data_IF_077836499247
#
_entry.id   IF_077836499247
#
_cell.length_a   1.000
_cell.length_b   1.000
_cell.length_c   1.000
_cell.angle_alpha   90.00
_cell.angle_beta   90.00
_cell.angle_gamma   90.00
#
_symmetry.space_group_name_H-M   'P 1'
#
loop_
_entity.id
_entity.type
_entity.pdbx_description
1 polymer ?
#
# COMPACT_ATOMS: atom_id res chain seq x y z
N UNK A 1 -49.11 38.65 -22.00
CA UNK A 1 -48.06 39.58 -21.96
C UNK A 1 -47.16 39.65 -21.12
N UNK A 2 -45.94 38.87 -20.79
CA UNK A 2 -44.76 39.37 -21.55
C UNK A 2 -44.57 40.50 -20.42
N UNK A 3 -43.17 40.63 -19.91
CA UNK A 3 -42.00 40.47 -20.17
C UNK A 3 -40.25 40.54 -19.40
N UNK A 4 -39.62 39.86 -18.77
CA UNK A 4 -38.32 40.78 -18.60
C UNK A 4 -37.91 41.15 -17.47
N UNK A 5 -36.93 40.26 -16.60
CA UNK A 5 -35.97 40.32 -16.42
C UNK A 5 -35.15 41.93 -15.99
N UNK A 6 -34.59 42.25 -15.15
CA UNK A 6 -33.24 42.52 -15.07
C UNK A 6 -32.26 42.16 -13.81
N UNK A 7 -31.58 40.77 -13.70
CA UNK A 7 -30.53 40.53 -12.74
C UNK A 7 -29.48 41.75 -12.75
N UNK A 8 -29.10 42.47 -11.49
CA UNK A 8 -27.84 43.61 -11.66
C UNK A 8 -27.11 42.74 -10.49
N UNK A 9 -25.92 41.83 -11.02
CA UNK A 9 -24.61 42.00 -10.87
C UNK A 9 -24.38 42.52 -9.34
N UNK A 10 -24.15 41.49 -8.21
CA UNK A 10 -23.20 41.47 -7.29
C UNK A 10 -21.78 41.26 -7.61
N UNK A 11 -20.79 41.73 -8.36
CA UNK A 11 -19.30 42.02 -8.83
C UNK A 11 -18.65 41.28 -8.16
N UNK A 12 -18.09 40.15 -8.58
CA UNK A 12 -17.23 39.28 -7.94
C UNK A 12 -16.16 39.84 -7.06
N UNK A 13 -15.03 40.02 -6.01
CA UNK A 13 -13.93 40.34 -5.64
C UNK A 13 -13.15 39.50 -6.50
N UNK A 14 -12.27 39.60 -7.54
CA UNK A 14 -10.90 39.10 -7.24
C UNK A 14 -10.36 39.23 -6.52
N UNK A 15 -10.12 38.56 -5.53
CA UNK A 15 -9.51 38.54 -4.70
C UNK A 15 -7.84 37.46 -4.47
N UNK A 16 -6.61 37.75 -5.37
CA UNK A 16 -5.63 36.73 -5.29
C UNK A 16 -5.21 36.06 -4.21
N UNK A 17 -5.55 34.81 -4.61
CA UNK A 17 -4.90 33.57 -3.48
C UNK A 17 -3.65 33.69 -3.15
N UNK A 18 -2.97 35.19 -1.64
CA UNK A 18 -2.02 34.73 -1.23
C UNK A 18 -1.65 33.39 -0.38
N UNK A 19 -0.58 32.54 -1.17
CA UNK A 19 -0.41 30.98 -0.74
C UNK A 19 0.59 31.21 0.32
N UNK A 20 0.01 31.77 1.75
CA UNK A 20 0.94 31.79 2.95
C UNK A 20 -0.69 30.71 3.52
N UNK A 21 0.49 28.96 3.23
CA UNK A 21 0.09 28.44 4.50
C UNK A 21 0.22 28.66 5.61
N UNK A 22 -0.68 29.06 6.83
CA UNK A 22 0.38 29.32 7.89
C UNK A 22 -0.01 27.74 8.94
N UNK A 23 0.86 27.78 9.74
CA UNK A 23 1.32 26.75 10.53
C UNK A 23 0.18 25.65 10.97
N UNK A 24 -0.90 26.87 11.08
CA UNK A 24 -2.70 26.33 11.51
C UNK A 24 -3.48 25.91 10.64
N UNK A 25 -2.76 25.91 9.56
CA UNK A 25 -3.73 25.00 8.50
C UNK A 25 -3.01 24.00 8.12
N UNK A 26 -1.63 23.82 8.26
CA UNK A 26 -1.36 22.26 8.54
C UNK A 26 -1.98 21.42 9.52
N UNK A 27 -1.66 21.97 10.32
CA UNK A 27 -2.43 20.64 11.78
C UNK A 27 -3.43 21.05 11.59
N UNK A 28 -4.28 21.03 10.27
CA UNK A 28 -5.91 20.89 10.41
C UNK A 28 -6.26 19.72 9.13
N UNK A 29 -5.12 19.06 8.63
CA UNK A 29 -5.35 18.03 7.66
C UNK A 29 -5.14 16.56 8.72
N UNK A 30 -5.79 15.90 8.07
CA UNK A 30 -5.60 14.67 8.82
C UNK A 30 -4.19 13.90 9.03
N UNK A 31 -3.40 14.39 7.63
CA UNK A 31 -1.91 14.22 6.80
C UNK A 31 -0.80 14.96 7.91
N UNK A 32 -1.66 15.88 8.70
CA UNK A 32 -0.42 16.35 9.94
C UNK A 32 -0.16 15.58 10.95
N UNK A 33 -1.11 14.31 11.51
CA UNK A 33 -1.16 13.36 12.33
C UNK A 33 0.26 12.49 12.21
N UNK A 34 -0.14 11.97 10.91
CA UNK A 34 1.13 10.87 10.27
C UNK A 34 2.54 11.87 10.43
N UNK A 35 2.08 13.07 10.10
CA UNK A 35 3.58 13.79 9.42
C UNK A 35 4.25 13.64 10.82
N UNK A 36 3.72 14.27 11.87
CA UNK A 36 4.16 14.18 12.93
C UNK A 36 4.91 13.06 13.65
N UNK A 37 3.46 12.17 13.53
CA UNK A 37 4.11 10.78 13.61
C UNK A 37 5.68 10.39 13.60
N UNK A 38 5.95 10.68 12.34
CA UNK A 38 7.21 10.32 10.95
C UNK A 38 8.21 10.91 11.66
N UNK A 39 8.22 12.44 11.76
CA UNK A 39 9.36 12.95 12.20
C UNK A 39 9.64 12.65 13.68
N UNK A 40 8.90 12.64 14.71
CA UNK A 40 9.13 12.20 15.98
C UNK A 40 9.91 10.47 16.04
N UNK A 41 9.80 9.58 15.26
CA UNK A 41 10.56 8.41 15.02
C UNK A 41 11.56 8.77 14.43
N UNK A 42 11.78 9.38 12.92
CA UNK A 42 12.79 9.51 12.54
C UNK A 42 13.81 10.43 13.79
N UNK A 43 13.58 11.44 14.07
CA UNK A 43 14.29 11.86 15.46
C UNK A 43 14.69 10.78 16.51
N UNK A 44 13.47 9.95 16.87
CA UNK A 44 14.02 9.03 18.03
C UNK A 44 15.19 8.18 17.43
N UNK A 45 15.26 7.90 16.34
CA UNK A 45 16.31 6.64 15.88
C UNK A 45 17.43 7.42 14.99
N UNK A 46 17.34 8.85 14.94
CA UNK A 46 18.46 9.27 14.47
C UNK A 46 19.54 9.57 15.58
N UNK A 47 18.92 9.77 16.99
CA UNK A 47 19.52 10.17 18.23
C UNK A 47 20.09 8.69 18.42
N UNK A 48 19.01 7.71 18.57
CA UNK A 48 19.51 6.45 19.49
C UNK A 48 20.87 4.96 18.33
N UNK A 49 19.71 5.34 17.27
CA UNK A 49 20.68 4.59 16.01
C UNK A 49 21.86 5.51 16.02
N UNK A 50 21.79 6.60 16.15
CA UNK A 50 23.60 7.43 15.83
C UNK A 50 24.10 7.53 14.08
N UNK A 51 24.67 7.74 13.81
CA UNK A 51 25.74 8.22 12.55
C UNK A 51 25.37 7.12 11.31
N UNK A 52 24.89 6.10 11.96
CA UNK A 52 24.95 4.56 11.23
C UNK A 52 23.39 4.68 10.72
N UNK A 53 22.39 5.13 11.59
CA UNK A 53 20.82 4.66 10.71
C UNK A 53 20.99 6.56 9.87
N UNK A 54 21.55 7.21 10.14
CA UNK A 54 21.49 8.61 9.50
C UNK A 54 22.55 8.53 7.88
N UNK A 55 23.01 7.49 7.79
CA UNK A 55 24.08 7.46 6.40
C UNK A 55 23.37 6.41 5.32
N UNK A 56 23.67 6.96 4.46
CA UNK A 56 23.23 6.19 3.13
C UNK A 56 22.79 4.65 3.48
N UNK A 57 23.82 3.77 3.58
CA UNK A 57 23.49 2.62 4.32
C UNK A 57 22.22 2.67 5.00
N UNK A 58 22.23 3.37 6.24
CA UNK A 58 21.02 3.79 6.74
C UNK A 58 19.42 3.91 5.86
N UNK A 59 19.61 5.18 5.07
CA UNK A 59 18.49 5.48 4.90
C UNK A 59 17.94 4.25 3.54
N UNK A 60 19.22 3.41 2.57
CA UNK A 60 18.67 2.56 2.03
C UNK A 60 17.84 1.68 2.64
N UNK A 61 18.60 0.77 3.77
CA UNK A 61 17.76 0.04 4.60
C UNK A 61 16.26 0.40 5.11
N UNK A 62 15.79 1.46 5.30
CA UNK A 62 14.08 1.91 5.44
C UNK A 62 13.60 1.92 4.24
N UNK A 63 14.65 2.93 3.02
CA UNK A 63 13.84 2.66 2.43
C UNK A 63 13.38 1.77 1.11
N UNK A 64 14.49 0.61 1.07
CA UNK A 64 14.27 -0.76 0.47
C UNK A 64 12.55 -1.14 1.18
N UNK A 65 13.04 -1.08 2.74
CA UNK A 65 11.48 -1.85 2.92
C UNK A 65 10.30 -1.61 2.90
N UNK A 66 10.56 0.18 3.10
CA UNK A 66 9.31 1.18 2.50
C UNK A 66 9.26 1.28 1.26
N UNK A 67 9.87 0.85 0.03
CA UNK A 67 9.26 0.57 -1.30
C UNK A 67 8.65 -0.99 -1.82
N UNK A 68 8.81 -1.81 -1.20
CA UNK A 68 8.24 -2.95 -1.14
C UNK A 68 6.96 -2.86 -0.36
N UNK A 69 6.75 -3.13 1.25
CA UNK A 69 6.06 -2.72 1.80
C UNK A 69 4.69 -1.72 1.25
N UNK A 70 5.23 -0.49 0.69
CA UNK A 70 4.49 0.63 0.42
C UNK A 70 3.77 0.31 -0.78
N UNK A 71 4.21 -0.44 -1.79
CA UNK A 71 3.60 -0.86 -3.15
C UNK A 71 2.36 -1.57 -3.26
N UNK A 72 2.16 -2.15 -1.86
CA UNK A 72 1.07 -2.88 -1.24
C UNK A 72 0.21 -2.76 -0.65
N UNK A 73 0.97 -1.43 -0.11
CA UNK A 73 0.13 -0.79 0.91
C UNK A 73 -0.97 0.22 0.13
N UNK A 74 -0.56 1.04 -1.05
CA UNK A 74 -1.51 1.85 -1.43
C UNK A 74 -2.35 1.12 -1.84
N UNK A 75 -2.99 0.06 -2.60
CA UNK A 75 -4.05 -0.27 -3.27
C UNK A 75 -4.59 -0.92 -2.15
N UNK A 76 -4.00 -1.76 -1.30
CA UNK A 76 -4.76 -1.93 0.34
C UNK A 76 -5.33 -0.94 0.84
N UNK A 77 -4.75 0.10 0.96
CA UNK A 77 -5.66 1.84 1.20
C UNK A 77 -6.94 2.05 1.05
N UNK A 78 -6.57 2.11 -1.05
CA UNK A 78 -7.89 2.30 -1.22
C UNK A 78 -9.03 1.45 -1.48
N UNK A 79 -8.22 0.12 -1.50
CA UNK A 79 -9.56 -0.96 -0.76
C UNK A 79 -10.67 -0.58 0.51
N UNK A 80 -9.10 -0.18 1.69
CA UNK A 80 -10.20 -0.27 3.15
C UNK A 80 -10.70 1.22 3.70
N UNK A 81 -10.36 2.40 1.99
CA UNK A 81 -10.99 3.61 1.82
C UNK A 81 -12.31 3.22 1.31
N UNK A 82 -12.32 2.51 0.41
CA UNK A 82 -13.41 1.57 -0.03
C UNK A 82 -14.75 0.85 0.78
N UNK A 83 -14.36 0.38 1.99
CA UNK A 83 -14.75 -0.15 2.71
C UNK A 83 -14.52 -1.81 2.59
N UNK A 84 -13.89 -2.07 2.08
CA UNK A 84 -13.46 -3.33 1.52
C UNK A 84 -11.83 -3.91 2.44
N UNK A 85 -11.99 -5.33 2.99
CA UNK A 85 -10.30 -5.70 3.32
C UNK A 85 -9.93 -7.11 2.14
N UNK A 86 -8.15 -6.80 1.71
CA UNK A 86 -7.77 -8.16 1.41
C UNK A 86 -6.53 -8.59 2.13
N UNK A 87 -7.11 -9.57 2.56
CA UNK A 87 -5.89 -10.44 2.97
C UNK A 87 -4.94 -11.39 2.34
N UNK A 88 -5.68 -11.29 1.14
CA UNK A 88 -5.28 -12.32 0.00
C UNK A 88 -3.62 -12.12 -0.54
N UNK A 89 -3.01 -10.78 -0.11
CA UNK A 89 -1.95 -10.42 -0.91
C UNK A 89 -0.60 -10.86 -0.64
N UNK A 90 -0.66 -11.62 1.17
CA UNK A 90 0.09 -12.68 1.54
C UNK A 90 0.31 -13.98 0.34
N UNK A 91 -0.59 -14.14 0.05
CA UNK A 91 -0.10 -15.36 -1.00
C UNK A 91 -0.08 -15.20 -2.41
N UNK A 92 -0.20 -14.06 -2.43
CA UNK A 92 -0.04 -13.30 -4.27
C UNK A 92 1.68 -13.31 -4.22
N UNK A 93 1.81 -12.86 -3.82
CA UNK A 93 3.64 -12.27 -3.21
C UNK A 93 4.20 -13.36 -3.97
N UNK A 94 4.13 -14.63 -2.86
CA UNK A 94 4.99 -15.98 -2.91
C UNK A 94 4.03 -16.72 -4.70
N UNK A 95 3.14 -16.64 -4.89
CA UNK A 95 2.67 -17.32 -5.95
C UNK A 95 2.86 -16.28 -7.38
N UNK A 96 3.52 -15.20 -7.38
CA UNK A 96 4.12 -14.69 -8.04
C UNK A 96 5.39 -14.46 -8.43
N UNK A 97 6.26 -14.77 -7.38
CA UNK A 97 7.65 -15.00 -7.78
C UNK A 97 7.92 -16.69 -7.73
N UNK A 98 6.79 -17.72 -7.47
CA UNK A 98 7.22 -18.82 -7.74
C UNK A 98 6.80 -19.27 -9.32
N UNK A 99 5.60 -18.42 -9.87
CA UNK A 99 5.32 -18.51 -11.16
C UNK A 99 6.63 -18.02 -12.10
N UNK A 100 7.27 -16.97 -11.56
CA UNK A 100 8.16 -16.63 -12.55
C UNK A 100 9.21 -17.73 -12.53
N UNK A 101 9.82 -17.92 -11.29
CA UNK A 101 10.90 -18.82 -11.15
C UNK A 101 10.46 -20.28 -11.66
N UNK A 102 9.29 -20.90 -11.66
CA UNK A 102 9.01 -22.12 -12.50
C UNK A 102 9.07 -21.78 -13.72
N UNK A 103 8.32 -21.36 -13.84
CA UNK A 103 8.39 -20.50 -15.49
C UNK A 103 9.85 -20.45 -16.58
N UNK A 104 10.39 -19.43 -15.52
CA UNK A 104 11.94 -19.26 -16.08
C UNK A 104 12.90 -19.85 -15.82
N UNK A 105 13.40 -20.29 -14.16
CA UNK A 105 14.57 -20.70 -13.87
C UNK A 105 13.85 -22.78 -14.04
N UNK A 106 12.33 -23.76 -14.45
CA UNK A 106 12.63 -24.77 -14.35
C UNK A 106 12.13 -24.79 -15.91
N UNK A 107 10.91 -23.96 -16.30
CA UNK A 107 11.22 -24.84 -18.07
C UNK A 107 12.39 -23.60 -19.09
N UNK A 108 13.02 -22.97 -18.49
CA UNK A 108 13.73 -22.24 -19.32
C UNK A 108 12.94 -21.18 -20.00
N UNK A 109 11.97 -20.73 -20.05
CA UNK A 109 11.09 -19.72 -20.75
C UNK A 109 11.72 -18.40 -20.71
N UNK A 110 11.51 -17.73 -21.27
CA UNK A 110 12.12 -15.96 -21.08
C UNK A 110 11.88 -15.39 -20.45
N UNK A 111 12.34 -14.59 -19.74
CA UNK A 111 11.82 -14.13 -18.30
C UNK A 111 10.57 -12.84 -18.26
N UNK A 112 10.76 -12.38 -19.88
CA UNK A 112 9.02 -11.85 -19.98
C UNK A 112 8.19 -12.53 -19.62
N UNK A 113 8.06 -13.76 -20.16
CA UNK A 113 6.92 -14.80 -20.20
C UNK A 113 6.50 -14.84 -18.61
N UNK A 114 7.65 -15.35 -17.72
CA UNK A 114 7.84 -15.98 -16.71
C UNK A 114 6.71 -14.21 -15.48
N UNK A 115 7.27 -12.80 -15.36
CA UNK A 115 7.09 -11.84 -15.35
C UNK A 115 5.41 -11.52 -15.60
N UNK A 116 4.95 -11.68 -17.14
CA UNK A 116 3.49 -11.85 -17.17
C UNK A 116 2.48 -12.68 -16.92
N UNK A 117 3.16 -13.59 -16.88
CA UNK A 117 2.74 -14.90 -16.22
C UNK A 117 2.41 -14.89 -14.62
N UNK A 118 3.27 -14.01 -13.49
CA UNK A 118 3.32 -13.56 -12.14
C UNK A 118 2.58 -12.82 -11.75
N UNK A 119 2.30 -11.58 -13.07
CA UNK A 119 1.55 -10.70 -13.03
C UNK A 119 0.04 -11.31 -13.29
N UNK A 120 0.01 -12.15 -13.90
CA UNK A 120 -1.52 -12.45 -14.62
C UNK A 120 -2.00 -13.23 -13.34
N UNK A 121 -1.39 -14.33 -12.59
CA UNK A 121 -1.88 -15.00 -11.38
C UNK A 121 -2.60 -14.08 -10.21
N UNK A 122 -1.89 -12.43 -9.79
CA UNK A 122 -2.31 -11.33 -9.57
C UNK A 122 -3.65 -11.29 -10.06
N UNK A 123 -3.73 -10.44 -11.03
CA UNK A 123 -4.90 -10.04 -11.95
C UNK A 123 -6.39 -11.30 -11.65
N UNK A 124 -5.89 -12.44 -11.85
CA UNK A 124 -6.50 -13.72 -11.85
C UNK A 124 -7.48 -13.54 -10.61
N UNK A 125 -6.68 -13.60 -9.58
CA UNK A 125 -6.91 -13.94 -8.40
C UNK A 125 -7.74 -12.52 -7.78
N UNK A 126 -7.09 -11.49 -8.02
CA UNK A 126 -7.99 -10.03 -7.51
C UNK A 126 -9.39 -10.04 -8.49
N UNK A 127 -9.25 -10.74 -9.16
CA UNK A 127 -10.78 -10.49 -10.23
C UNK A 127 -11.67 -11.36 -9.68
N UNK A 128 -11.02 -12.68 -9.11
CA UNK A 128 -12.40 -13.54 -8.53
C UNK A 128 -12.43 -13.20 -7.28
N UNK A 129 -11.78 -12.64 -6.54
CA UNK A 129 -11.74 -11.75 -5.28
C UNK A 129 -13.24 -10.87 -5.76
N UNK A 130 -12.95 -9.68 -6.10
CA UNK A 130 -13.76 -8.96 -6.34
C UNK A 130 -14.90 -9.79 -6.86
N UNK A 131 -14.66 -10.40 -7.52
CA UNK A 131 -16.69 -10.54 -8.36
C UNK A 131 -16.95 -11.56 -7.25
N UNK A 132 -16.60 -12.54 -6.62
CA UNK A 132 -17.11 -12.90 -5.31
C UNK A 132 -17.35 -12.14 -4.14
N UNK A 133 -16.84 -11.22 -3.77
CA UNK A 133 -17.34 -10.26 -3.05
C UNK A 133 -18.73 -9.52 -3.39
N UNK A 134 -18.93 -9.02 -4.86
CA UNK A 134 -19.91 -8.35 -5.20
C UNK A 134 -21.20 -9.09 -5.71
N UNK A 135 -20.85 -11.09 -5.95
CA UNK A 135 -22.14 -11.54 -6.10
C UNK A 135 -22.46 -12.66 -5.22
N UNK A 136 -22.26 -12.84 -4.43
CA UNK A 136 -21.99 -13.83 -3.55
C UNK A 136 -22.76 -12.79 -1.78
N UNK A 137 -22.26 -11.30 -2.16
CA UNK A 137 -22.12 -10.51 -0.24
C UNK A 137 -21.91 -11.08 0.46
N UNK A 138 -21.05 -12.28 0.66
CA UNK A 138 -20.31 -12.62 2.06
C UNK A 138 -19.07 -11.45 1.99
N UNK A 139 -18.62 -11.21 2.98
CA UNK A 139 -17.82 -10.53 3.64
C UNK A 139 -16.75 -10.83 2.77
N UNK A 140 -15.96 -9.67 2.56
CA UNK A 140 -14.69 -9.13 1.78
C UNK A 140 -13.42 -9.88 2.56
N UNK A 141 -13.99 -10.22 4.13
CA UNK A 141 -12.32 -10.74 4.57
C UNK A 141 -12.46 -12.44 4.78
N UNK A 142 -13.49 -12.88 4.72
CA UNK A 142 -14.11 -14.40 4.99
C UNK A 142 -13.36 -14.41 3.15
N UNK A 143 -13.90 -13.69 2.37
CA UNK A 143 -13.84 -14.56 0.76
C UNK A 143 -12.19 -14.31 0.41
N UNK A 144 -11.17 -13.38 1.42
CA UNK A 144 -9.90 -13.07 0.67
C UNK A 144 -9.29 -13.94 1.47
N UNK A 145 -9.71 -14.47 2.91
CA UNK A 145 -9.02 -15.29 3.71
C UNK A 145 -9.01 -17.00 2.96
N UNK A 146 -10.05 -16.87 2.19
CA UNK A 146 -10.56 -18.17 1.70
C UNK A 146 -9.73 -18.47 0.35
N UNK A 147 -9.48 -17.52 -0.20
CA UNK A 147 -8.33 -17.13 -1.58
C UNK A 147 -7.06 -17.08 -1.25
N UNK A 148 -6.51 -17.17 0.32
CA UNK A 148 -5.46 -16.91 0.57
C UNK A 148 -5.00 -18.48 0.79
N UNK A 149 -5.68 -19.19 1.59
CA UNK A 149 -5.82 -20.27 1.48
C UNK A 149 -5.67 -21.24 0.75
N UNK A 150 -6.53 -21.08 -0.78
CA UNK A 150 -6.71 -22.05 -1.83
C UNK A 150 -5.02 -21.43 -2.53
N UNK A 151 -5.08 -20.26 -3.09
CA UNK A 151 -3.61 -19.46 -3.75
C UNK A 151 -2.52 -20.13 -2.99
N UNK A 152 -2.44 -20.42 -1.82
CA UNK A 152 -1.06 -20.72 -0.50
C UNK A 152 -0.97 -22.55 -1.05
N UNK A 153 -2.32 -23.32 -0.99
CA UNK A 153 -2.25 -24.33 -1.37
C UNK A 153 -1.78 -24.62 -2.72
N UNK A 154 -2.52 -24.10 -3.71
CA UNK A 154 -2.32 -23.97 -5.35
C UNK A 154 -0.41 -24.08 -5.15
N UNK A 155 -0.04 -22.82 -4.21
CA UNK A 155 1.12 -22.37 -5.04
C UNK A 155 2.15 -23.23 -4.32
N UNK A 156 1.81 -23.95 -3.11
CA UNK A 156 2.59 -24.85 -2.37
C UNK A 156 2.59 -26.43 -3.19
N UNK A 157 1.44 -26.84 -4.12
CA UNK A 157 1.29 -27.91 -4.43
C UNK A 157 1.76 -28.16 -5.87
N UNK A 158 1.86 -26.77 -6.65
CA UNK A 158 2.35 -27.41 -8.11
C UNK A 158 3.56 -26.72 -8.03
N UNK A 159 4.08 -26.10 -6.95
CA UNK A 159 5.98 -25.90 -6.98
C UNK A 159 6.62 -27.53 -6.52
N UNK A 160 6.05 -27.75 -5.22
CA UNK A 160 6.48 -29.63 -5.14
C UNK A 160 6.68 -30.04 -6.02
N UNK A 161 5.02 -30.75 -6.80
CA UNK A 161 4.83 -31.25 -8.04
C UNK A 161 5.59 -31.02 -8.80
N UNK A 162 5.73 -29.86 -9.55
CA UNK A 162 6.93 -29.30 -10.88
C UNK A 162 8.51 -29.30 -10.26
N UNK A 163 8.85 -28.77 -9.20
CA UNK A 163 10.29 -28.60 -9.23
C UNK A 163 10.83 -29.39 -8.08
N UNK A 164 10.05 -30.14 -7.25
CA UNK A 164 10.18 -31.28 -5.87
C UNK A 164 11.18 -30.38 -5.15
N UNK A 165 10.31 -29.24 -4.78
CA UNK A 165 10.99 -28.64 -3.18
C UNK A 165 10.03 -27.74 -2.93
N UNK A 166 9.97 -27.15 -2.02
CA UNK A 166 8.76 -25.72 -1.39
C UNK A 166 9.81 -24.38 -1.99
N UNK A 167 11.10 -24.20 -2.89
CA UNK A 167 11.50 -22.98 -3.42
C UNK A 167 12.49 -22.98 -4.58
N UNK A 168 11.94 -22.48 -5.74
CA UNK A 168 12.62 -22.26 -6.82
C UNK A 168 14.07 -21.13 -7.11
N UNK A 169 15.07 -21.83 -7.14
CA UNK A 169 15.84 -20.69 -7.64
C UNK A 169 15.78 -20.27 -9.10
N UNK A 170 16.30 -18.57 -9.54
CA UNK A 170 16.37 -18.11 -10.73
C UNK A 170 17.56 -17.42 -10.54
N UNK A 171 18.25 -18.04 -11.70
CA UNK A 171 19.21 -16.46 -12.18
C UNK A 171 18.95 -15.97 -13.13
N UNK A 172 18.77 -14.51 -13.06
CA UNK A 172 18.17 -13.17 -13.98
C UNK A 172 19.11 -12.85 -14.84
N UNK A 173 18.56 -12.51 -16.05
CA UNK A 173 19.37 -12.00 -17.10
C UNK A 173 19.84 -10.78 -16.32
N UNK A 174 20.49 -10.31 -17.41
CA UNK A 174 21.08 -8.56 -16.96
C UNK A 174 20.15 -7.60 -17.23
N UNK A 175 19.31 -7.88 -18.23
CA UNK A 175 18.28 -6.78 -17.97
C UNK A 175 17.06 -6.91 -17.07
N UNK A 176 16.04 -8.10 -16.85
CA UNK A 176 15.72 -8.19 -15.91
C UNK A 176 16.13 -7.89 -14.55
N UNK A 177 17.10 -7.95 -14.45
CA UNK A 177 18.03 -7.84 -13.18
C UNK A 177 18.16 -6.50 -12.72
N UNK A 178 18.52 -5.77 -13.59
CA UNK A 178 18.82 -4.05 -14.25
C UNK A 178 17.09 -3.52 -13.79
N UNK A 179 16.01 -3.76 -14.31
CA UNK A 179 14.47 -3.32 -14.41
C UNK A 179 14.09 -3.83 -12.44
N UNK A 180 14.15 -4.66 -12.59
CA UNK A 180 13.43 -5.11 -11.09
C UNK A 180 14.07 -5.77 -10.12
N UNK A 181 15.30 -5.96 -9.80
CA UNK A 181 16.19 -6.53 -8.53
C UNK A 181 17.73 -6.21 -8.51
N UNK A 182 18.06 -4.72 -9.43
CA UNK A 182 19.36 -4.36 -9.49
C UNK A 182 19.55 -3.23 -8.14
N UNK A 183 20.80 -3.25 -7.05
CA UNK A 183 20.78 -2.24 -6.39
C UNK A 183 22.09 -1.07 -7.22
N UNK A 184 20.58 0.11 -6.91
CA UNK A 184 21.80 1.44 -7.50
C UNK A 184 22.83 1.95 -6.16
N UNK A 185 24.36 1.86 -6.81
CA UNK A 185 25.00 2.19 -6.23
C UNK A 185 25.12 1.06 -4.90
N UNK A 186 24.85 -0.14 -5.01
CA UNK A 186 25.20 -1.42 -4.19
C UNK A 186 24.45 -1.54 -2.96
N UNK A 187 23.48 -0.48 -2.75
CA UNK A 187 22.33 0.22 -1.68
C UNK A 187 21.19 -0.17 -1.78
N UNK A 188 20.53 0.91 -2.72
CA UNK A 188 19.16 1.49 -2.92
C UNK A 188 18.34 0.40 -4.38
N UNK A 189 17.39 -0.50 -3.74
CA UNK A 189 16.83 -0.97 -5.03
C UNK A 189 16.20 -0.31 -5.59
N UNK A 190 16.13 -0.67 -7.08
CA UNK A 190 15.37 -0.08 -7.82
C UNK A 190 14.16 -0.21 -7.80
N UNK A 191 12.96 -1.40 -7.06
CA UNK A 191 12.11 -1.34 -6.54
C UNK A 191 11.88 0.37 -5.80
N UNK A 192 12.19 0.89 -5.06
CA UNK A 192 12.34 2.28 -4.75
C UNK A 192 11.75 3.30 -5.78
N UNK A 193 12.18 3.25 -7.01
CA UNK A 193 11.73 3.62 -8.23
C UNK A 193 10.48 3.52 -8.49
N UNK A 194 10.06 2.02 -8.18
CA UNK A 194 8.72 1.08 -9.01
C UNK A 194 7.43 2.04 -7.84
N UNK A 195 8.26 2.52 -6.71
CA UNK A 195 7.38 2.52 -5.79
C UNK A 195 6.90 4.08 -5.77
N UNK A 196 8.19 4.72 -6.38
CA UNK A 196 7.27 6.68 -6.50
C UNK A 196 6.90 6.47 -7.28
N UNK A 197 6.75 5.16 -8.40
CA UNK A 197 5.52 5.38 -9.82
C UNK A 197 4.27 5.05 -9.29
N UNK A 198 4.57 3.99 -8.62
CA UNK A 198 2.94 3.59 -8.00
C UNK A 198 2.44 4.73 -6.62
N UNK A 199 3.05 5.49 -6.07
CA UNK A 199 2.58 6.75 -5.50
C UNK A 199 2.24 7.59 -6.41
N UNK A 200 2.84 7.64 -7.44
CA UNK A 200 2.29 8.60 -8.48
C UNK A 200 0.89 8.41 -9.33
N UNK A 201 0.79 7.12 -9.60
CA UNK A 201 -0.26 6.43 -10.18
C UNK A 201 -1.58 6.63 -9.37
N UNK A 202 -1.72 6.09 -8.03
CA UNK A 202 -1.98 5.95 -6.77
C UNK A 202 -2.70 7.45 -6.46
N UNK A 203 -1.86 8.25 -6.17
CA UNK A 203 -2.02 9.62 -6.04
C UNK A 203 -3.13 9.92 -7.15
N UNK A 204 -2.58 10.07 -8.14
CA UNK A 204 -3.84 10.70 -9.30
C UNK A 204 -4.87 10.21 -9.26
N UNK A 205 -5.09 8.60 -8.95
CA UNK A 205 -6.40 7.68 -8.88
C UNK A 205 -6.99 8.31 -7.97
N UNK A 206 -6.62 8.38 -6.89
CA UNK A 206 -7.79 8.51 -5.47
C UNK A 206 -7.89 10.46 -5.18
N UNK A 207 -6.60 11.26 -5.74
CA UNK A 207 -7.02 12.91 -5.21
C UNK A 207 -7.34 13.60 -6.39
N UNK A 208 -6.77 13.05 -7.41
CA UNK A 208 -6.99 13.67 -8.99
C UNK A 208 -8.06 13.15 -9.94
N UNK A 209 -8.12 12.30 -10.33
CA UNK A 209 -9.20 11.62 -10.85
C UNK A 209 -10.60 11.08 -10.29
N UNK A 210 -11.76 11.33 -11.19
CA UNK A 210 -13.12 11.49 -11.10
C UNK A 210 -13.74 9.99 -10.21
N UNK A 211 -12.44 8.97 -10.33
CA UNK A 211 -12.65 7.33 -9.72
C UNK A 211 -12.36 7.74 -8.48
N UNK A 212 -11.63 8.44 -7.62
CA UNK A 212 -10.75 8.79 -6.73
C UNK A 212 -12.85 9.29 -5.16
N UNK A 213 -13.28 10.38 -6.36
CA UNK A 213 -14.48 10.49 -5.39
C UNK A 213 -15.35 9.76 -5.72
N UNK A 214 -15.39 8.12 -6.03
CA UNK A 214 -16.49 7.25 -6.66
C UNK A 214 -15.60 6.01 -5.52
N UNK A 215 -14.62 5.82 -5.00
CA UNK A 215 -13.97 4.87 -4.19
C UNK A 215 -14.32 5.50 -2.61
N UNK A 216 -13.88 6.79 -2.39
CA UNK A 216 -14.98 7.26 -0.83
C UNK A 216 -16.32 7.56 -0.51
N UNK A 217 -17.39 8.06 -1.51
CA UNK A 217 -18.16 7.38 -1.83
C UNK A 217 -18.78 5.97 -1.67
N UNK A 218 -18.44 5.28 -2.16
CA UNK A 218 -18.15 3.68 -2.24
C UNK A 218 -18.22 3.10 -0.65
N UNK A 219 -17.25 3.95 0.40
CA UNK A 219 -16.75 3.48 1.47
C UNK A 219 -17.72 4.25 2.72
N UNK A 220 -18.34 5.00 1.92
CA UNK A 220 -19.13 6.31 3.41
C UNK A 220 -20.61 5.62 3.51
N UNK A 221 -21.13 4.84 1.88
CA UNK A 221 -22.70 4.34 1.91
C UNK A 221 -22.42 3.84 0.63
N UNK A 222 -22.32 1.98 0.67
CA UNK A 222 -22.55 1.75 -0.59
C UNK A 222 -23.58 1.71 -1.07
N UNK A 223 -24.55 1.84 -0.29
CA UNK A 223 -26.44 1.84 -1.18
C UNK A 223 -26.19 2.96 -1.79
N UNK A 224 -25.71 4.53 -1.26
CA UNK A 224 -25.85 6.16 -1.53
C UNK A 224 -25.55 5.94 -2.60
N UNK A 225 -24.02 5.32 -2.95
CA UNK A 225 -23.37 5.47 -3.75
C UNK A 225 -23.57 4.56 -5.49
N UNK A 226 -24.60 3.53 -5.27
CA UNK A 226 -25.02 2.78 -5.94
C UNK A 226 -26.18 3.48 -6.62
N UNK A 227 -27.33 4.29 -5.92
CA UNK A 227 -28.18 5.18 -5.67
C UNK A 227 -27.79 6.48 -6.52
N UNK A 228 -26.62 6.96 -6.80
CA UNK A 228 -26.11 7.74 -7.41
C UNK A 228 -25.50 7.61 -8.67
N UNK A 229 -25.49 6.69 -9.00
CA UNK A 229 -25.12 6.02 -10.46
C UNK A 229 -23.56 5.10 -10.40
N UNK A 230 -23.02 5.13 -9.34
CA UNK A 230 -21.41 4.33 -9.36
C UNK A 230 -21.68 3.08 -9.78
N UNK A 231 -20.65 3.24 -10.66
CA UNK A 231 -20.87 1.39 -10.88
C UNK A 231 -19.87 0.74 -10.16
N UNK A 232 -20.52 0.47 -8.51
CA UNK A 232 -19.74 0.12 -7.70
C UNK A 232 -19.32 -1.41 -7.66
N UNK A 233 -20.01 -2.24 -8.18
CA UNK A 233 -19.44 -3.98 -8.92
C UNK A 233 -18.61 -3.72 -9.26
N UNK A 234 -18.41 -2.73 -10.72
CA UNK A 234 -16.98 -3.08 -11.53
C UNK A 234 -15.49 -1.79 -10.92
N UNK A 235 -15.94 -1.07 -10.30
CA UNK A 235 -15.08 -0.22 -9.05
C UNK A 235 -14.65 -1.15 -8.13
N UNK A 236 -15.25 -2.29 -7.21
CA UNK A 236 -14.88 -3.23 -6.44
C UNK A 236 -13.94 -4.21 -6.83
N UNK A 237 -13.86 -4.65 -8.02
CA UNK A 237 -13.57 -5.74 -8.80
C UNK A 237 -11.80 -5.08 -9.05
N UNK A 238 -12.50 -3.91 -9.61
CA UNK A 238 -10.55 -3.45 -10.60
C UNK A 238 -9.93 -2.68 -8.91
N UNK A 239 -10.24 -2.47 -7.72
CA UNK A 239 -9.69 -2.31 -6.38
C UNK A 239 -8.86 -3.67 -6.10
N UNK A 240 -9.87 -4.96 -6.13
CA UNK A 240 -8.75 -6.05 -5.94
C UNK A 240 -7.87 -6.10 -6.50
N UNK A 241 -8.83 -6.09 -8.28
CA UNK A 241 -7.14 -6.64 -9.42
C UNK A 241 -6.04 -5.78 -8.98
N UNK A 242 -5.98 -4.19 -8.95
CA UNK A 242 -4.87 -3.40 -8.51
C UNK A 242 -4.42 -4.16 -7.05
N UNK A 243 -5.20 -4.33 -6.18
CA UNK A 243 -4.30 -5.08 -5.35
C UNK A 243 -3.33 -6.84 -5.29
N UNK A 244 -3.97 -7.15 -5.70
CA UNK A 244 -3.47 -8.36 -6.63
C UNK A 244 -2.33 -8.27 -7.32
N UNK A 245 -2.15 -7.38 -8.34
CA UNK A 245 -1.59 -6.83 -9.26
C UNK A 245 -0.40 -6.27 -8.46
N UNK A 246 -0.64 -5.36 -7.28
CA UNK A 246 0.14 -4.41 -7.03
C UNK A 246 1.68 -5.79 -5.73
N UNK A 247 0.55 -6.40 -5.48
CA UNK A 247 1.11 -7.79 -4.52
C UNK A 247 1.76 -8.97 -5.40
N UNK A 248 1.45 -9.08 -6.52
CA UNK A 248 2.18 -9.78 -7.52
C UNK A 248 3.43 -8.92 -7.73
N UNK A 249 3.24 -7.69 -8.34
CA UNK A 249 4.41 -7.32 -8.70
C UNK A 249 5.81 -7.18 -7.27
N UNK A 250 5.56 -7.02 -6.22
CA UNK A 250 6.54 -7.38 -5.09
C UNK A 250 6.92 -9.06 -5.39
N UNK A 251 6.19 -9.35 -5.05
CA UNK A 251 6.84 -11.09 -5.52
C UNK A 251 7.80 -11.07 -6.56
N UNK A 252 7.57 -10.62 -8.09
CA UNK A 252 7.79 -10.69 -9.31
C UNK A 252 9.39 -9.79 -8.52
N UNK A 253 9.26 -8.48 -8.05
CA UNK A 253 10.62 -7.97 -7.85
C UNK A 253 11.48 -8.73 -7.26
N UNK A 254 10.92 -9.59 -5.78
CA UNK A 254 11.55 -10.04 -5.24
C UNK A 254 12.45 -11.63 -5.46
N UNK A 255 11.89 -11.91 -6.13
CA UNK A 255 12.96 -13.01 -7.05
C UNK A 255 13.94 -12.39 -7.76
N UNK A 256 13.65 -11.41 -8.27
CA UNK A 256 14.89 -10.78 -9.11
C UNK A 256 16.33 -10.36 -8.43
N UNK A 257 15.66 -9.85 -6.94
CA UNK A 257 16.47 -9.39 -6.18
C UNK A 257 17.29 -10.12 -5.17
N UNK A 258 16.69 -11.38 -4.88
CA UNK A 258 16.87 -12.30 -3.89
C UNK A 258 17.22 -13.73 -4.87
N UNK A 259 16.81 -13.37 -5.95
CA UNK A 259 17.31 -14.82 -7.05
C UNK A 259 16.54 -16.40 -6.63
N UNK A 260 15.81 -16.48 -5.89
CA UNK A 260 15.16 -17.34 -5.01
C UNK A 260 13.54 -16.75 -4.59
N UNK A 261 12.79 -17.89 -5.15
CA UNK A 261 11.59 -17.92 -4.51
C UNK A 261 10.71 -18.79 -3.59
N UNK A 262 9.89 -18.83 -2.50
CA UNK A 262 9.75 -19.94 -1.05
C UNK A 262 8.31 -18.98 -1.10
N UNK A 263 7.70 -20.58 -1.07
CA UNK A 263 6.08 -20.51 -0.93
C UNK A 263 5.95 -19.98 0.14
N UNK A 264 6.46 -19.60 1.27
CA UNK A 264 6.22 -19.03 2.66
C UNK A 264 6.25 -17.62 2.87
N UNK A 265 7.09 -17.06 1.33
CA UNK A 265 7.25 -15.38 1.05
C UNK A 265 5.71 -14.76 1.48
N UNK A 266 5.84 -13.96 1.83
CA UNK A 266 4.74 -12.71 1.70
C UNK A 266 3.72 -12.25 3.14
N UNK A 267 3.67 -13.71 4.32
CA UNK A 267 2.58 -13.83 5.17
C UNK A 267 2.85 -12.13 6.13
N UNK A 268 4.04 -11.73 6.07
CA UNK A 268 4.40 -10.59 7.24
C UNK A 268 3.57 -9.40 6.28
N UNK A 269 3.69 -9.22 5.06
CA UNK A 269 3.24 -8.25 4.44
C UNK A 269 1.63 -7.82 4.46
N UNK A 270 0.74 -9.47 4.70
CA UNK A 270 -0.68 -9.28 5.22
C UNK A 270 -1.23 -7.88 6.10
N UNK A 271 -0.43 -8.17 7.98
CA UNK A 271 -0.85 -7.07 8.66
C UNK A 271 0.53 -5.83 8.28
N UNK A 272 1.36 -6.06 7.92
CA UNK A 272 2.52 -4.44 7.91
C UNK A 272 1.85 -3.58 7.06
N UNK A 273 1.28 -4.02 5.92
CA UNK A 273 0.68 -3.37 4.86
C UNK A 273 -0.82 -2.64 5.59
N UNK A 274 -1.34 -3.41 5.99
CA UNK A 274 -2.52 -2.78 7.32
C UNK A 274 -2.12 -1.69 7.62
N UNK A 275 -1.33 -2.14 8.80
CA UNK A 275 -0.53 -1.40 9.68
C UNK A 275 0.16 0.41 9.37
N UNK A 276 0.99 -0.13 7.77
CA UNK A 276 0.99 1.03 7.26
C UNK A 276 -0.01 2.37 7.11
N UNK A 277 -1.24 1.40 6.26
CA UNK A 277 -2.42 2.28 6.04
C UNK A 277 -3.31 3.00 7.30
N UNK A 278 -3.39 2.03 8.45
CA UNK A 278 -3.97 2.45 9.84
C UNK A 278 -3.11 3.59 10.09
N UNK A 279 -1.59 4.14 10.14
CA UNK A 279 -1.04 4.58 10.56
C UNK A 279 -0.70 5.89 10.01
N UNK A 280 -1.16 5.61 8.67
CA UNK A 280 -1.31 6.82 7.59
C UNK A 280 -2.68 7.65 7.30
N UNK A 281 -3.58 7.02 8.69
CA UNK A 281 -4.57 7.70 8.67
C UNK A 281 -6.25 7.05 7.90
N UNK A 282 -5.86 6.35 7.58
CA UNK A 282 -7.03 5.57 6.58
C UNK A 282 -8.18 4.98 7.75
N UNK A 283 -9.33 4.77 7.34
CA UNK A 283 -10.10 4.15 8.56
C UNK A 283 -10.75 2.86 7.93
N UNK A 284 -10.48 2.01 9.21
CA UNK A 284 -11.05 0.89 8.54
C UNK A 284 -12.53 0.52 8.34
N UNK A 285 -13.57 1.16 8.01
CA UNK A 285 -14.47 1.44 8.40
C UNK A 285 -15.10 2.02 6.87
N UNK A 286 -14.03 2.34 6.26
CA UNK A 286 -14.10 3.19 4.42
C UNK A 286 -14.34 4.23 5.06
N UNK A 287 -14.63 5.18 4.08
CA UNK A 287 -14.99 6.33 3.79
C UNK A 287 -13.89 7.46 3.71
N UNK A 288 -13.03 7.72 4.47
CA UNK A 288 -11.99 8.26 4.52
C UNK A 288 -10.42 7.79 3.94
N UNK A 289 -9.59 8.77 3.91
CA UNK A 289 -8.16 8.96 3.48
C UNK A 289 -7.41 8.92 3.12
N UNK A 290 -5.84 9.25 2.39
CA UNK A 290 -5.69 9.96 1.42
C UNK A 290 -3.80 8.79 1.12
N UNK A 291 -3.49 8.58 -0.39
CA UNK A 291 -2.10 8.43 -0.24
C UNK A 291 -1.20 8.73 0.23
N UNK A 292 -1.07 10.30 0.58
CA UNK A 292 0.05 10.76 1.08
C UNK A 292 0.04 10.36 3.00
N UNK A 293 -1.00 9.90 2.81
CA UNK A 293 -1.38 9.35 4.51
C UNK A 293 -0.19 8.12 4.83
N UNK A 294 -1.15 7.23 3.48
CA UNK A 294 -0.49 5.92 2.93
C UNK A 294 1.69 5.78 3.37
N UNK A 295 1.19 6.79 2.22
CA UNK A 295 3.24 6.67 2.71
C UNK A 295 3.71 7.44 3.63
N UNK A 296 3.33 8.52 4.48
CA UNK A 296 4.40 8.56 5.25
C UNK A 296 3.91 7.49 6.28
N UNK A 297 2.76 6.54 6.48
CA UNK A 297 2.25 5.40 7.47
C UNK A 297 3.45 4.78 7.07
N UNK A 298 4.02 3.85 5.89
CA UNK A 298 4.90 2.87 5.12
C UNK A 298 6.20 3.93 5.47
N UNK A 299 6.41 4.96 5.45
CA UNK A 299 7.93 5.29 6.14
C UNK A 299 8.13 5.16 7.34
N UNK A 300 6.86 5.74 8.18
CA UNK A 300 6.97 5.32 9.88
C UNK A 300 7.32 4.04 9.87
N UNK A 301 6.39 2.92 9.45
CA UNK A 301 6.69 1.65 9.40
C UNK A 301 8.27 0.92 9.47
N UNK A 302 8.90 1.50 8.10
CA UNK A 302 9.95 1.01 7.47
C UNK A 302 10.88 1.66 8.68
N UNK A 303 11.06 3.01 9.21
CA UNK A 303 11.72 3.71 10.00
C UNK A 303 11.86 2.62 11.65
N UNK A 304 10.45 2.09 11.82
CA UNK A 304 10.51 1.38 13.37
C UNK A 304 11.01 0.11 12.63
N UNK A 305 11.03 -0.57 11.88
CA UNK A 305 11.16 -1.83 11.78
C UNK A 305 12.52 -2.07 11.22
N UNK A 306 13.54 -1.22 10.54
CA UNK A 306 14.61 -0.86 10.43
C UNK A 306 15.49 -0.26 11.34
N UNK A 307 15.14 0.79 12.44
CA UNK A 307 15.51 1.42 13.05
C UNK A 307 15.75 1.00 14.50
N UNK A 308 15.49 -0.45 14.44
CA UNK A 308 15.63 -1.23 15.62
C UNK A 308 16.97 -1.68 15.86
N UNK A 309 17.56 -2.46 14.67
CA UNK A 309 18.53 -2.82 14.30
C UNK A 309 19.76 -1.64 14.28
N UNK A 310 19.33 -0.81 14.26
CA UNK A 310 20.48 0.41 14.56
C UNK A 310 20.56 0.38 15.61
N UNK A 311 20.18 0.19 16.76
CA UNK A 311 19.84 0.15 18.20
C UNK A 311 20.20 -0.71 18.77
N UNK A 312 20.94 -0.85 19.60
CA UNK A 312 22.10 -1.75 20.54
C UNK A 312 20.74 -2.58 21.12
N UNK A 313 20.05 -3.01 21.28
CA UNK A 313 18.62 -3.60 21.84
C UNK A 313 18.46 -4.73 20.54
N UNK A 314 17.89 -6.18 21.88
CA UNK A 314 18.07 -7.14 20.86
C UNK A 314 16.75 -7.54 20.12
N UNK A 315 17.53 -7.54 18.75
CA UNK A 315 16.20 -7.58 17.92
C UNK A 315 15.26 -8.78 18.01
N UNK A 316 15.05 -9.91 19.04
CA UNK A 316 13.88 -10.76 19.16
C UNK A 316 13.11 -9.75 20.11
N UNK A 317 13.30 -8.95 21.25
CA UNK A 317 12.55 -8.00 21.93
C UNK A 317 11.79 -6.94 20.84
N UNK A 318 13.18 -6.55 19.89
CA UNK A 318 12.65 -5.82 18.55
C UNK A 318 10.86 -6.05 18.43
N UNK A 319 10.54 -7.28 18.25
CA UNK A 319 9.18 -7.88 17.65
C UNK A 319 7.64 -6.86 18.62
N UNK A 320 8.31 -7.13 19.94
CA UNK A 320 7.43 -6.24 21.07
C UNK A 320 7.59 -4.68 20.83
N UNK A 321 8.59 -4.33 20.68
CA UNK A 321 8.53 -2.60 20.55
C UNK A 321 8.21 -2.44 19.42
N UNK A 322 8.47 -2.76 18.15
CA UNK A 322 7.77 -2.13 16.91
C UNK A 322 6.19 -2.49 17.05
N UNK A 323 5.30 -3.63 17.83
CA UNK A 323 4.08 -3.50 18.05
C UNK A 323 3.79 -2.53 18.94
N UNK A 324 4.76 -2.28 19.94
CA UNK A 324 4.06 -1.16 21.31
C UNK A 324 4.07 0.35 20.44
N UNK A 325 5.31 0.44 20.00
CA UNK A 325 5.80 1.91 19.05
C UNK A 325 4.38 1.96 17.87
N UNK A 326 4.00 1.38 17.36
CA UNK A 326 2.76 1.10 16.32
C UNK A 326 1.49 1.04 16.68
N UNK A 327 1.62 0.56 17.91
CA UNK A 327 0.20 0.75 18.67
C UNK A 327 -0.01 2.29 19.50
N UNK A 328 1.04 2.81 19.94
CA UNK A 328 0.93 4.48 20.00
C UNK A 328 0.65 5.08 18.67
N UNK A 329 1.79 4.96 17.91
CA UNK A 329 1.61 5.93 16.55
C UNK A 329 0.10 5.83 16.13
N UNK A 330 -0.53 4.75 16.23
CA UNK A 330 -2.13 4.32 15.93
C UNK A 330 -3.15 5.48 16.76
N UNK A 331 -2.98 4.97 18.15
CA UNK A 331 -3.47 5.83 19.50
C UNK A 331 -3.70 7.23 19.13
N UNK A 332 -1.95 7.54 18.88
CA UNK A 332 -1.89 9.44 19.10
C UNK A 332 -2.47 10.08 17.46
N UNK A 333 -2.24 8.87 16.20
CA UNK A 333 -2.66 9.37 15.14
C UNK A 333 -4.46 10.11 15.58
N UNK A 334 -5.22 8.67 16.27
CA UNK A 334 -6.43 8.66 16.26
C UNK A 334 -6.85 9.86 16.74
N UNK A 335 -5.80 10.58 18.38
CA UNK A 335 -6.71 11.26 19.29
C UNK A 335 -5.93 12.86 18.52
N UNK A 336 -4.68 13.24 17.40
CA UNK A 336 -4.42 14.08 16.61
C UNK A 336 -5.67 14.55 16.01
N UNK A 337 -6.66 13.30 15.12
CA UNK A 337 -7.43 13.55 14.17
C UNK A 337 -8.65 13.84 14.71
N UNK A 338 -9.18 13.48 16.00
CA UNK A 338 -10.50 13.88 16.76
C UNK A 338 -10.29 15.18 17.17
N UNK A 339 -9.11 15.37 17.62
CA UNK A 339 -8.92 17.11 17.83
C UNK A 339 -8.29 18.21 16.64
N UNK A 340 -8.26 17.47 15.91
CA UNK A 340 -8.45 18.17 14.79
C UNK A 340 -9.58 18.67 14.08
N UNK A 341 -11.03 17.49 14.19
CA UNK A 341 -12.36 17.75 13.73
C UNK A 341 -12.60 18.75 14.73
N UNK A 342 -12.42 18.57 15.92
CA UNK A 342 -13.16 19.38 17.08
C UNK A 342 -12.95 20.62 16.80
N UNK A 343 -11.90 20.86 16.61
CA UNK A 343 -10.75 22.99 16.23
C UNK A 343 -11.85 23.14 15.01
N UNK A 344 -12.38 22.26 14.02
CA UNK A 344 -13.27 22.78 13.09
C UNK A 344 -14.73 23.20 13.33
N UNK A 345 -14.75 22.54 14.16
CA UNK A 345 -16.35 23.09 14.59
C UNK A 345 -16.71 23.66 15.65
N UNK A 346 -16.08 24.05 15.98
CA UNK A 346 -15.75 25.56 17.19
C UNK A 346 -15.63 26.91 16.88
N UNK A 347 -15.91 27.05 15.33
CA UNK A 347 -15.58 28.29 14.77
C UNK A 347 -17.13 28.31 13.76
N UNK A 348 -17.97 27.93 13.60
CA UNK A 348 -19.78 28.11 13.29
C UNK A 348 -20.07 28.53 14.44
#
# INVERSE_FOLDING_TARGET
>A
MNTRNSLLASSIPAGGQNIKATIGQLSRRPEAGSLLGLIAVFVFFAMVGGKVFVSSAGYASWLNVAAEIGIVALPVGLLMIAGEMDLSIGAMIPAASLTVAIVSGVYGLPEIVGIFAGLGVGLIVGFLNGYMVNRTGVPSLIVTIGSMFGVMGLTLGLTVLIAGSTGVSLVPSPTAKAILGEFIGGMFQVTIFWWVLFVAAFFYLLHISPVGNWILALGGDKVSARNAGIPTARLTIALYMLSGFSAAFVGVSQVFVYQSAQVLAGQSFIFNSIMCVVIGGVLLTGGAGSVVGIVLGTLTFAIVNQGIYFTGIDPNLGSVIIGALLLLAVMMNDKFRLMAMSYATKKK
#
